data_IF_894044016268
#
_entry.id   IF_894044016268
#
_cell.length_a   1.000
_cell.length_b   1.000
_cell.length_c   1.000
_cell.angle_alpha   90.00
_cell.angle_beta   90.00
_cell.angle_gamma   90.00
#
_symmetry.space_group_name_H-M   'P 1'
#
loop_
_entity.id
_entity.type
_entity.pdbx_description
1 polymer ?
#
# COMPACT_ATOMS: atom_id res chain seq x y z
N UNK A 1 -11.26 -22.35 -19.44
CA UNK A 1 -9.79 -22.42 -18.66
C UNK A 1 -9.90 -21.76 -17.52
N UNK A 2 -9.64 -21.73 -16.82
CA UNK A 2 -9.22 -21.17 -15.42
C UNK A 2 -7.41 -20.84 -15.01
N UNK A 3 -7.46 -19.69 -15.04
CA UNK A 3 -6.61 -18.58 -15.05
C UNK A 3 -5.38 -18.82 -13.79
N UNK A 4 -6.46 -18.75 -12.76
CA UNK A 4 -5.58 -19.26 -11.70
C UNK A 4 -6.31 -19.83 -10.70
N UNK A 5 -5.58 -20.52 -9.73
CA UNK A 5 -6.43 -21.93 -8.86
C UNK A 5 -6.79 -21.59 -7.61
N UNK A 6 -7.88 -21.45 -7.07
CA UNK A 6 -8.54 -21.31 -5.86
C UNK A 6 -7.39 -21.29 -4.65
N UNK A 7 -6.60 -22.58 -4.66
CA UNK A 7 -5.79 -22.32 -3.48
C UNK A 7 -4.77 -21.65 -3.27
N UNK A 8 -4.59 -20.60 -4.84
CA UNK A 8 -4.11 -19.29 -5.06
C UNK A 8 -4.80 -18.44 -4.36
N UNK A 9 -5.76 -18.64 -4.69
CA UNK A 9 -6.37 -17.44 -4.16
C UNK A 9 -7.41 -17.51 -3.14
N UNK A 10 -7.25 -18.18 -2.38
CA UNK A 10 -7.41 -18.85 -1.24
C UNK A 10 -6.57 -17.49 0.37
N UNK A 11 -5.20 -17.67 -0.74
CA UNK A 11 -4.49 -16.44 0.05
C UNK A 11 -4.35 -14.94 0.12
N UNK A 12 -5.40 -14.76 -0.51
CA UNK A 12 -5.45 -12.89 -0.56
C UNK A 12 -6.75 -12.32 0.04
N UNK A 13 -7.64 -13.51 0.77
CA UNK A 13 -8.59 -13.08 1.73
C UNK A 13 -8.04 -12.82 3.01
N UNK A 14 -6.73 -13.07 3.13
CA UNK A 14 -6.27 -12.47 4.10
C UNK A 14 -4.94 -11.34 3.52
N UNK A 15 -4.82 -10.20 4.07
CA UNK A 15 -3.97 -9.27 3.96
C UNK A 15 -2.50 -9.04 4.10
N UNK A 16 -2.79 -10.18 5.07
CA UNK A 16 -1.29 -10.32 6.12
C UNK A 16 -0.77 -11.30 4.85
N UNK A 17 -0.87 -11.88 4.36
CA UNK A 17 -0.68 -13.07 3.76
C UNK A 17 -0.48 -12.55 2.57
N UNK A 18 -0.98 -11.43 1.59
CA UNK A 18 0.01 -11.06 1.03
C UNK A 18 1.04 -10.33 0.30
N UNK A 19 1.34 -9.13 1.72
CA UNK A 19 2.86 -8.81 2.00
C UNK A 19 3.60 -9.64 2.49
N UNK A 20 3.51 -10.25 3.47
CA UNK A 20 4.29 -11.04 4.43
C UNK A 20 4.83 -12.77 3.07
N UNK A 21 4.10 -12.70 2.45
CA UNK A 21 4.58 -13.72 1.05
C UNK A 21 5.75 -12.94 0.47
N UNK A 22 5.99 -11.38 0.50
CA UNK A 22 6.82 -10.96 -0.23
C UNK A 22 8.00 -10.79 0.88
N UNK A 23 8.22 -10.62 1.95
CA UNK A 23 9.04 -10.97 2.95
C UNK A 23 9.84 -12.38 3.26
N UNK A 24 9.81 -12.63 2.77
CA UNK A 24 9.99 -15.04 2.71
C UNK A 24 10.56 -15.00 1.27
N UNK A 25 10.19 -14.22 0.23
CA UNK A 25 11.00 -14.53 -1.02
C UNK A 25 11.73 -13.46 -1.71
N UNK A 26 12.36 -13.58 -2.01
CA UNK A 26 14.12 -13.03 -2.54
C UNK A 26 13.88 -11.37 -3.86
N UNK A 27 12.56 -11.30 -3.48
CA UNK A 27 12.24 -9.89 -4.12
C UNK A 27 12.75 -8.37 -3.42
N UNK A 28 12.65 -8.52 -1.96
CA UNK A 28 13.55 -7.69 -1.62
C UNK A 28 15.01 -7.29 -1.76
N UNK A 29 15.82 -6.21 -1.90
CA UNK A 29 16.72 -5.88 -1.82
C UNK A 29 17.12 -4.40 -1.51
N UNK A 30 18.05 -3.89 -1.34
CA UNK A 30 18.20 -2.32 -0.94
C UNK A 30 17.53 -1.49 -1.79
N UNK A 31 16.88 -1.45 -3.10
CA UNK A 31 16.16 -0.51 -3.18
C UNK A 31 14.64 -0.81 -3.45
N UNK A 32 14.28 -2.14 -3.27
CA UNK A 32 12.80 -2.91 -2.85
C UNK A 32 12.14 -3.49 -1.84
N UNK A 33 11.60 -3.07 -0.95
CA UNK A 33 10.81 -3.49 0.85
C UNK A 33 9.93 -3.76 0.49
N UNK A 34 8.87 -3.55 2.01
CA UNK A 34 7.48 -3.36 2.13
C UNK A 34 7.85 -2.26 3.54
N UNK A 35 6.89 -1.51 3.92
CA UNK A 35 7.18 -0.95 5.20
C UNK A 35 6.82 -1.55 6.34
N UNK A 36 7.49 -1.53 7.62
CA UNK A 36 6.95 -1.73 8.45
C UNK A 36 5.66 -1.85 8.92
N UNK A 37 4.78 -3.27 9.57
CA UNK A 37 3.59 -3.61 9.38
C UNK A 37 3.22 -4.42 9.98
N UNK A 38 2.30 -4.79 10.94
CA UNK A 38 1.28 -5.85 11.64
C UNK A 38 0.05 -6.05 12.00
N UNK A 39 -0.71 -7.09 11.80
CA UNK A 39 -2.03 -7.05 12.39
C UNK A 39 -1.85 -7.34 13.58
N UNK A 40 -2.95 -6.49 14.25
CA UNK A 40 -3.85 -6.89 16.01
C UNK A 40 -4.80 -7.70 15.52
N UNK A 41 -5.05 -8.53 16.19
CA UNK A 41 -6.15 -9.54 15.95
C UNK A 41 -6.98 -9.21 17.25
N UNK A 42 -6.26 -8.61 18.50
CA UNK A 42 -7.44 -8.60 19.83
C UNK A 42 -7.09 -7.37 20.53
N UNK A 43 -7.67 -6.93 21.65
CA UNK A 43 -7.49 -5.82 22.44
C UNK A 43 -6.39 -5.88 23.10
N UNK A 44 -5.89 -6.46 23.75
CA UNK A 44 -5.02 -6.71 24.23
C UNK A 44 -3.47 -6.52 23.57
N UNK A 45 -3.42 -6.85 22.70
CA UNK A 45 -1.99 -6.39 21.86
C UNK A 45 -2.41 -5.01 21.55
N UNK A 46 -3.62 -4.74 21.02
CA UNK A 46 -4.11 -3.38 20.85
C UNK A 46 -3.26 -2.23 21.87
N UNK A 47 -3.76 -2.41 23.16
CA UNK A 47 -3.24 -1.65 24.12
C UNK A 47 -1.75 -2.11 24.87
N UNK A 48 -1.34 -3.04 24.43
CA UNK A 48 0.55 -3.85 24.83
C UNK A 48 0.98 -2.67 23.28
N UNK A 49 1.38 -1.43 23.56
CA UNK A 49 2.29 -0.77 22.68
C UNK A 49 3.86 -1.31 22.47
N UNK A 50 4.21 -2.63 23.26
CA UNK A 50 5.51 -2.72 23.26
C UNK A 50 5.70 -3.63 21.56
N UNK A 51 4.30 -4.46 21.83
CA UNK A 51 4.17 -5.67 20.55
C UNK A 51 4.32 -4.80 19.47
N UNK A 52 4.22 -3.43 19.21
CA UNK A 52 4.58 -2.91 17.51
C UNK A 52 5.45 -1.41 17.90
N UNK A 53 6.10 -1.29 19.08
CA UNK A 53 6.78 -0.08 19.19
C UNK A 53 7.79 0.32 18.14
N UNK A 54 7.75 -0.89 17.31
CA UNK A 54 8.62 -0.54 16.45
C UNK A 54 8.23 0.52 15.29
N UNK A 55 6.99 0.50 14.93
CA UNK A 55 6.15 1.44 14.21
C UNK A 55 5.79 2.72 14.45
N UNK A 56 6.65 3.82 13.54
CA UNK A 56 6.94 5.07 13.76
C UNK A 56 5.61 5.50 13.46
N UNK A 57 5.15 6.36 14.34
CA UNK A 57 3.89 7.59 14.04
C UNK A 57 4.37 8.14 12.54
N UNK A 58 3.71 8.57 11.12
CA UNK A 58 2.26 7.82 11.39
C UNK A 58 1.93 6.86 10.89
N UNK A 59 0.95 6.34 11.64
CA UNK A 59 0.57 4.94 10.57
C UNK A 59 -0.93 4.66 9.83
N UNK A 60 -0.69 4.38 8.91
CA UNK A 60 -1.48 3.60 8.51
C UNK A 60 -2.38 2.08 9.12
N UNK A 61 -3.81 2.43 9.39
CA UNK A 61 -4.46 1.68 9.72
C UNK A 61 -5.67 1.51 8.47
N UNK A 62 -5.84 0.14 8.69
CA UNK A 62 -6.67 -0.62 7.44
C UNK A 62 -7.53 -1.34 8.19
N UNK A 63 -9.12 -1.82 8.40
CA UNK A 63 -9.57 -2.55 8.89
C UNK A 63 -9.76 -3.82 7.97
N UNK A 64 -9.46 -4.68 9.12
CA UNK A 64 -9.52 -6.42 7.96
C UNK A 64 -11.31 -7.28 8.29
N UNK A 65 -12.18 -6.08 8.07
CA UNK A 65 -13.58 -6.65 8.11
C UNK A 65 -13.69 -6.47 6.56
N UNK A 66 -13.69 -7.81 5.62
CA UNK A 66 -14.24 -8.39 4.83
C UNK A 66 -15.19 -9.18 4.39
N UNK A 67 -16.75 -8.30 4.57
CA UNK A 67 -17.78 -8.92 4.50
C UNK A 67 -18.36 -8.48 3.16
N UNK A 68 -17.55 -8.02 2.19
CA UNK A 68 -18.00 -8.02 0.78
C UNK A 68 -17.94 -6.76 0.59
N UNK A 69 -19.09 -5.72 1.36
CA UNK A 69 -19.44 -4.60 1.51
C UNK A 69 -18.57 -3.49 1.34
N UNK A 70 -19.07 -2.20 0.67
CA UNK A 70 -18.24 -1.25 0.45
C UNK A 70 -17.15 -0.55 1.82
N UNK A 71 -17.82 -1.23 3.02
CA UNK A 71 -16.92 -0.88 4.18
C UNK A 71 -15.52 -1.25 4.21
N UNK A 72 -15.50 -2.29 3.31
CA UNK A 72 -14.12 -3.42 3.50
C UNK A 72 -12.98 -2.06 3.33
N UNK A 73 -12.96 -1.22 2.43
CA UNK A 73 -11.85 0.13 1.90
C UNK A 73 -11.90 1.36 2.99
N UNK A 74 -12.15 0.94 4.46
CA UNK A 74 -11.36 1.79 5.29
C UNK A 74 -10.44 2.11 5.87
N UNK A 75 -9.43 3.05 5.37
CA UNK A 75 -8.16 3.22 6.13
C UNK A 75 -8.34 4.40 6.65
N UNK A 76 -7.66 5.01 7.85
CA UNK A 76 -7.22 6.15 8.11
C UNK A 76 -5.15 6.42 8.63
N UNK A 77 -4.85 7.55 8.64
CA UNK A 77 -3.62 7.87 8.69
C UNK A 77 -3.64 8.55 10.41
N UNK A 78 -3.47 7.72 11.29
CA UNK A 78 -3.14 8.08 12.67
C UNK A 78 -1.71 8.49 13.17
N UNK A 79 -1.72 8.93 14.01
CA UNK A 79 -0.16 9.88 14.55
C UNK A 79 -0.14 9.89 15.70
N UNK A 80 -0.61 8.91 16.40
CA UNK A 80 -0.57 8.44 18.14
C UNK A 80 -1.53 7.46 18.42
N UNK A 81 -0.64 6.69 19.53
CA UNK A 81 -1.38 5.51 19.77
C UNK A 81 -2.87 6.04 20.58
N UNK A 82 -3.20 7.03 21.63
CA UNK A 82 -4.31 7.65 21.86
C UNK A 82 -5.67 7.27 21.02
N UNK A 83 -5.29 7.42 19.44
CA UNK A 83 -6.28 7.69 18.58
C UNK A 83 -6.71 5.76 18.34
N UNK A 84 -5.75 4.76 18.37
CA UNK A 84 -5.53 3.32 18.04
C UNK A 84 -7.34 2.66 19.10
N UNK A 85 -6.70 2.94 20.41
CA UNK A 85 -7.01 2.51 21.30
C UNK A 85 -9.17 2.44 21.43
N UNK A 86 -9.79 3.50 20.52
CA UNK A 86 -10.95 3.35 20.18
C UNK A 86 -11.70 2.16 19.19
N UNK A 87 -10.25 1.76 17.99
CA UNK A 87 -10.64 0.97 17.14
C UNK A 87 -10.66 0.12 17.35
N UNK A 88 -11.78 -1.43 16.69
CA UNK A 88 -11.95 -2.54 17.25
C UNK A 88 -11.13 -3.71 16.05
N UNK A 89 -10.00 -4.51 16.63
CA UNK A 89 -9.64 -5.36 16.11
C UNK A 89 -10.60 -6.76 15.16
N UNK A 90 -10.08 -7.11 14.29
CA UNK A 90 -8.68 -7.19 13.63
C UNK A 90 -8.73 -5.77 12.54
N UNK A 91 -7.46 -5.15 13.34
CA UNK A 91 -6.49 -3.82 12.07
C UNK A 91 -5.38 -4.21 11.92
N UNK A 92 -5.09 -3.66 10.59
CA UNK A 92 -3.64 -4.08 10.28
C UNK A 92 -3.18 -2.48 10.25
N UNK A 93 -1.94 -2.52 11.16
CA UNK A 93 -1.29 -1.28 10.98
C UNK A 93 0.59 -0.95 9.94
N UNK A 94 0.56 -0.37 9.23
CA UNK A 94 1.54 -0.66 8.25
C UNK A 94 2.13 1.09 8.54
N UNK A 95 3.41 1.42 8.80
CA UNK A 95 4.40 2.19 8.97
C UNK A 95 3.82 3.17 7.68
N UNK A 96 3.84 5.06 8.00
CA UNK A 96 3.17 5.64 6.68
C UNK A 96 4.66 6.05 6.51
N UNK A 97 4.82 6.09 5.15
CA UNK A 97 6.62 6.34 4.59
C UNK A 97 6.01 7.52 3.23
N UNK A 98 6.57 8.84 3.47
CA UNK A 98 6.29 9.71 2.89
C UNK A 98 6.65 9.92 1.73
N UNK A 99 6.19 9.80 0.31
CA UNK A 99 6.27 9.99 -0.71
C UNK A 99 5.28 10.54 -2.05
N UNK A 100 6.02 11.72 -1.71
CA UNK A 100 5.51 12.78 -2.98
C UNK A 100 4.03 12.95 -3.26
N UNK A 101 3.14 12.29 -2.41
CA UNK A 101 2.20 12.21 -2.89
C UNK A 101 2.01 11.24 -3.90
N UNK A 102 2.60 10.63 -4.14
CA UNK A 102 2.59 9.65 -5.70
C UNK A 102 2.93 8.42 -5.53
N UNK A 103 1.58 6.98 -6.10
CA UNK A 103 1.40 6.34 -5.77
C UNK A 103 1.66 5.19 -7.16
N UNK A 104 2.39 4.44 -7.63
CA UNK A 104 2.25 3.80 -8.58
C UNK A 104 1.79 2.27 -8.64
N UNK A 105 0.65 2.04 -9.52
CA UNK A 105 0.13 1.06 -9.27
C UNK A 105 0.43 0.26 -10.51
N UNK A 106 0.34 -1.06 -10.37
CA UNK A 106 1.10 -2.11 -11.83
C UNK A 106 0.13 -2.97 -11.60
N UNK A 107 -0.38 -2.85 -13.02
CA UNK A 107 -1.09 -3.87 -13.26
C UNK A 107 -0.73 -4.90 -13.76
N UNK A 108 -0.97 -6.36 -13.55
CA UNK A 108 0.13 -7.85 -13.96
C UNK A 108 -1.28 -8.43 -14.75
N UNK A 109 -0.84 -8.60 -16.06
CA UNK A 109 -2.04 -9.89 -16.54
C UNK A 109 -1.29 -11.04 -17.23
N UNK A 110 -0.96 -12.11 -16.35
CA UNK A 110 0.32 -13.06 -16.87
C UNK A 110 1.22 -12.14 -17.14
N UNK A 111 2.13 -12.65 -18.27
CA UNK A 111 3.54 -11.72 -18.62
C UNK A 111 3.26 -10.33 -18.95
N UNK A 112 2.33 -9.59 -19.51
CA UNK A 112 2.13 -8.25 -19.37
C UNK A 112 1.67 -7.55 -17.93
N UNK A 113 2.52 -6.47 -17.94
CA UNK A 113 2.58 -5.55 -17.16
C UNK A 113 2.53 -3.90 -17.73
N UNK A 114 1.72 -3.54 -17.01
CA UNK A 114 1.18 -2.20 -16.74
C UNK A 114 1.66 -0.95 -15.80
N UNK A 115 2.45 -0.08 -15.90
CA UNK A 115 2.75 0.55 -14.41
C UNK A 115 1.43 1.98 -14.51
N UNK A 116 1.20 2.81 -13.97
CA UNK A 116 0.38 4.05 -13.90
C UNK A 116 0.79 4.98 -12.88
N UNK A 117 0.73 6.17 -12.24
CA UNK A 117 1.06 7.35 -11.73
C UNK A 117 -0.72 7.14 -11.25
N UNK A 118 -0.57 7.41 -9.88
CA UNK A 118 -1.91 7.77 -9.35
C UNK A 118 -1.79 8.33 -8.13
N UNK A 119 -1.98 10.03 -8.03
CA UNK A 119 -2.52 10.83 -7.12
C UNK A 119 -2.43 9.91 -5.49
N UNK A 120 -1.62 10.09 -4.77
CA UNK A 120 -1.92 9.27 -3.23
C UNK A 120 -2.44 10.55 -1.95
N UNK A 121 -1.94 10.09 -0.99
CA UNK A 121 -1.89 10.85 0.55
C UNK A 121 -0.80 11.60 0.32
N UNK A 122 -0.74 12.71 0.51
CA UNK A 122 0.23 14.03 0.96
C UNK A 122 1.19 13.27 2.02
N UNK A 123 2.56 14.40 2.00
CA UNK A 123 3.54 14.30 2.85
C UNK A 123 2.62 14.43 4.50
N UNK A 124 3.63 13.97 5.29
CA UNK A 124 3.51 14.65 5.98
C UNK A 124 4.27 15.30 6.96
N UNK A 125 3.99 16.69 7.20
CA UNK A 125 5.59 17.63 7.72
C UNK A 125 5.80 17.40 9.31
N UNK A 126 6.87 17.04 10.25
CA UNK A 126 6.64 17.13 11.50
C UNK A 126 6.42 18.46 12.07
N UNK A 127 6.15 19.03 11.74
CA UNK A 127 5.07 20.41 12.25
C UNK A 127 3.48 19.62 12.72
N UNK A 128 3.14 18.85 11.74
CA UNK A 128 1.99 17.90 11.62
C UNK A 128 1.53 16.84 12.51
N UNK A 129 3.11 15.99 12.70
CA UNK A 129 3.21 15.80 13.66
C UNK A 129 3.23 15.85 15.17
N UNK A 130 3.55 16.89 15.47
CA UNK A 130 3.55 18.03 16.64
C UNK A 130 2.30 18.23 16.96
N UNK A 131 1.28 19.25 16.17
CA UNK A 131 0.33 19.52 16.38
C UNK A 131 -0.74 19.10 16.74
N UNK A 132 -0.77 17.88 17.49
CA UNK A 132 -1.65 16.99 17.27
C UNK A 132 -3.01 17.83 18.53
N UNK A 133 -3.26 18.72 18.37
CA UNK A 133 -4.14 19.49 18.66
C UNK A 133 -4.72 20.94 17.13
N UNK A 134 -5.81 19.75 16.87
CA UNK A 134 -6.57 20.80 15.96
C UNK A 134 -5.76 22.09 14.63
N UNK A 135 -5.78 21.42 13.50
CA UNK A 135 -5.54 22.42 12.37
C UNK A 135 -6.34 21.78 11.31
N UNK A 136 -6.94 22.67 10.83
CA UNK A 136 -7.73 22.51 9.61
C UNK A 136 -6.76 22.74 8.83
N UNK A 137 -6.67 21.63 7.95
CA UNK A 137 -5.75 22.10 6.53
C UNK A 137 -6.44 23.11 5.48
N UNK A 138 -5.27 24.00 5.77
CA UNK A 138 -5.50 25.15 4.94
C UNK A 138 -4.99 25.00 3.56
N UNK A 139 -5.88 24.86 2.24
CA UNK A 139 -6.15 23.66 1.17
C UNK A 139 -5.17 24.90 -0.14
N UNK A 140 -4.75 25.88 0.44
CA UNK A 140 -4.73 26.63 -1.64
C UNK A 140 -3.08 26.69 -1.23
N UNK A 141 -1.79 26.86 -0.54
CA UNK A 141 -0.80 26.76 -1.00
C UNK A 141 -0.24 25.29 -1.43
N UNK A 142 -0.58 24.09 -0.49
CA UNK A 142 -0.18 22.46 -0.73
C UNK A 142 -0.56 22.12 -2.10
N UNK A 143 -1.72 22.54 -3.46
CA UNK A 143 -2.48 22.19 -4.43
C UNK A 143 -1.23 22.42 -5.47
N UNK A 144 -0.75 23.62 -5.11
CA UNK A 144 0.36 23.74 -6.91
C UNK A 144 1.45 23.28 -6.87
N UNK A 145 1.95 22.84 -4.97
CA UNK A 145 2.79 21.84 -5.38
C UNK A 145 3.06 20.56 -5.13
N UNK A 146 1.45 20.13 -4.98
CA UNK A 146 1.06 18.61 -5.41
C UNK A 146 0.98 18.38 -6.81
N UNK A 147 0.41 20.03 -7.47
CA UNK A 147 0.55 19.75 -8.81
C UNK A 147 1.59 19.43 -9.61
N UNK A 148 2.53 20.33 -9.58
CA UNK A 148 4.03 20.18 -9.97
C UNK A 148 4.83 18.81 -9.65
N UNK A 149 4.85 18.51 -8.06
CA UNK A 149 5.56 16.71 -7.74
C UNK A 149 4.80 16.10 -9.15
N UNK A 150 3.07 16.06 -9.03
CA UNK A 150 2.98 15.30 -9.38
C UNK A 150 3.57 14.85 -11.31
N UNK A 151 3.52 15.94 -11.76
CA UNK A 151 4.03 15.88 -13.12
C UNK A 151 5.20 15.55 -12.79
N UNK A 152 6.50 16.13 -12.47
CA UNK A 152 8.11 15.57 -12.32
C UNK A 152 8.34 14.12 -11.73
N UNK A 153 7.03 13.94 -11.52
CA UNK A 153 7.90 12.51 -10.37
C UNK A 153 7.81 11.25 -11.91
N UNK A 154 9.11 10.86 -11.93
CA UNK A 154 9.46 10.02 -12.57
C UNK A 154 8.82 8.44 -12.53
N UNK A 155 8.18 7.98 -14.19
CA UNK A 155 7.86 6.60 -14.06
C UNK A 155 9.32 5.87 -13.16
N UNK A 156 8.56 4.50 -12.37
CA UNK A 156 9.42 3.52 -12.15
C UNK A 156 10.43 2.76 -13.41
N UNK A 157 11.35 2.85 -13.52
CA UNK A 157 12.02 1.86 -14.60
C UNK A 157 11.68 0.59 -14.87
N UNK A 158 10.95 -0.02 -16.44
CA UNK A 158 10.28 -0.53 -17.05
C UNK A 158 10.82 -2.31 -16.41
N UNK A 159 11.54 -2.44 -16.46
CA UNK A 159 12.86 -3.42 -15.87
C UNK A 159 12.51 -3.79 -14.40
N UNK A 160 12.38 -3.37 -13.57
CA UNK A 160 12.65 -2.96 -12.48
C UNK A 160 11.05 -3.65 -11.85
N UNK A 161 10.05 -3.20 -12.70
CA UNK A 161 8.75 -3.31 -12.43
C UNK A 161 8.65 -4.99 -12.71
N UNK A 162 9.25 -5.09 -14.26
CA UNK A 162 8.72 -5.91 -14.71
C UNK A 162 9.10 -7.40 -13.81
N UNK A 163 10.54 -7.31 -13.17
CA UNK A 163 10.96 -8.25 -12.66
C UNK A 163 10.36 -8.24 -11.17
N UNK A 164 9.73 -7.45 -10.46
CA UNK A 164 9.21 -7.40 -9.75
C UNK A 164 7.70 -7.88 -9.74
N UNK A 165 6.94 -7.66 -10.78
CA UNK A 165 5.91 -8.54 -11.02
C UNK A 165 6.34 -10.06 -11.15
N UNK A 166 7.45 -10.50 -11.93
CA UNK A 166 7.52 -11.50 -12.48
C UNK A 166 8.08 -12.63 -10.67
N UNK A 167 8.60 -11.99 -9.64
CA UNK A 167 8.71 -12.27 -8.76
C UNK A 167 7.43 -12.75 -7.87
N UNK A 168 6.72 -11.72 -7.92
CA UNK A 168 5.41 -11.90 -7.31
C UNK A 168 4.54 -12.96 -7.54
N UNK A 169 4.22 -12.83 -9.12
CA UNK A 169 3.68 -13.93 -9.70
C UNK A 169 4.30 -15.52 -8.97
N UNK A 170 5.45 -15.46 -9.69
CA UNK A 170 6.09 -16.52 -9.01
C UNK A 170 5.78 -17.27 -7.79
N UNK A 171 5.95 -16.36 -6.88
CA UNK A 171 5.70 -16.63 -5.07
C UNK A 171 4.24 -16.85 -4.86
N UNK A 172 2.97 -16.15 -5.50
CA UNK A 172 2.08 -16.28 -5.34
C UNK A 172 1.22 -17.06 -5.96
N UNK A 173 1.81 -17.81 -7.23
CA UNK A 173 1.38 -18.52 -8.26
C UNK A 173 -0.01 -17.77 -8.93
N UNK A 174 0.10 -16.89 -9.23
CA UNK A 174 -1.36 -16.08 -9.86
C UNK A 174 -0.65 -14.91 -11.37
N UNK A 175 -1.57 -15.04 -11.47
CA UNK A 175 -1.39 -13.97 -13.01
C UNK A 175 -2.39 -13.31 -13.00
N UNK A 176 -3.11 -13.12 -12.55
CA UNK A 176 -4.32 -11.66 -12.39
C UNK A 176 -3.97 -11.00 -11.20
N UNK A 177 -3.31 -9.68 -10.72
CA UNK A 177 -3.08 -8.69 -9.56
C UNK A 177 -3.12 -7.89 -10.38
N UNK A 178 -3.17 -6.64 -9.32
CA UNK A 178 -2.51 -5.30 -8.91
C UNK A 178 -1.51 -5.70 -7.97
N UNK A 179 -0.53 -4.96 -7.51
CA UNK A 179 0.54 -4.17 -6.99
C UNK A 179 0.80 -2.68 -6.93
N UNK A 180 0.59 -1.96 -5.95
CA UNK A 180 0.57 -0.58 -5.45
C UNK A 180 2.20 -0.39 -4.26
N UNK A 181 3.06 0.52 -5.51
CA UNK A 181 4.47 0.65 -4.91
C UNK A 181 4.67 2.32 -5.01
N UNK A 182 5.19 2.72 -3.59
CA UNK A 182 5.34 3.88 -3.43
C UNK A 182 7.61 4.40 -4.06
N UNK A 183 7.56 5.25 -3.53
CA UNK A 183 8.95 6.09 -3.50
C UNK A 183 9.67 6.36 -2.00
N UNK A 184 9.49 6.14 -1.42
CA UNK A 184 10.28 6.54 -0.06
C UNK A 184 11.22 7.85 -0.68
N UNK A 185 10.48 9.20 0.03
CA UNK A 185 11.14 10.23 -0.01
C UNK A 185 12.88 10.64 0.68
N UNK A 186 13.12 10.18 1.45
CA UNK A 186 13.78 9.95 2.45
C UNK A 186 14.97 9.09 1.93
N UNK A 187 15.07 8.36 1.12
CA UNK A 187 15.60 7.13 0.61
C UNK A 187 15.78 7.31 -1.22
N UNK A 188 15.62 8.08 -1.58
CA UNK A 188 15.52 8.01 -3.21
C UNK A 188 15.19 7.76 -3.83
N UNK A 189 15.86 6.25 -3.88
CA UNK A 189 15.58 5.12 -4.69
C UNK A 189 15.44 3.39 -4.24
N UNK A 190 14.84 4.21 -3.12
CA UNK A 190 14.37 3.15 -2.23
C UNK A 190 12.56 2.86 -2.26
N UNK A 191 12.17 1.76 -3.08
CA UNK A 191 10.35 1.79 -3.09
C UNK A 191 10.26 0.54 -2.40
N UNK A 192 8.89 0.86 -2.19
CA UNK A 192 7.97 0.28 -1.12
C UNK A 192 6.78 -0.43 -1.69
N UNK A 193 6.40 -1.64 -1.74
CA UNK A 193 5.53 -2.42 -1.92
C UNK A 193 4.42 -2.43 -0.79
N UNK A 194 3.13 -1.39 -0.61
CA UNK A 194 2.50 -1.38 0.31
C UNK A 194 0.65 -1.74 0.05
N UNK A 195 0.52 -2.35 -0.94
CA UNK A 195 -0.56 -3.16 -1.40
C UNK A 195 -0.83 -4.28 -2.61
N UNK A 196 -1.03 -5.41 -2.08
CA UNK A 196 -1.62 -6.39 -3.59
C UNK A 196 -3.00 -6.35 -3.69
N UNK A 197 -3.62 -6.47 -4.59
CA UNK A 197 -5.39 -6.37 -4.92
C UNK A 197 -5.16 -7.80 -5.91
N UNK A 198 -6.18 -9.16 -5.78
CA UNK A 198 -6.56 -9.86 -6.51
C UNK A 198 -7.52 -9.47 -7.62
N UNK A 199 -7.19 -9.90 -9.06
CA UNK A 199 -8.56 -9.24 -10.00
C UNK A 199 -8.91 -7.69 -9.52
N UNK A 200 -7.97 -7.17 -9.97
CA UNK A 200 -8.53 -5.70 -9.58
C UNK A 200 -9.43 -4.94 -10.64
N UNK A 201 -10.16 -3.91 -10.58
CA UNK A 201 -10.72 -3.34 -11.82
C UNK A 201 -10.29 -2.72 -12.79
N UNK A 202 -9.43 -3.37 -14.20
CA UNK A 202 -8.77 -3.53 -14.78
C UNK A 202 -9.13 -2.72 -16.07
N UNK A 203 -10.56 -2.03 -15.52
CA UNK A 203 -11.10 -1.00 -16.82
C UNK A 203 -10.25 0.40 -16.28
N UNK A 204 -9.73 0.18 -15.31
CA UNK A 204 -8.49 1.68 -14.91
C UNK A 204 -7.53 1.41 -15.48
N UNK A 205 -6.81 0.45 -16.38
CA UNK A 205 -5.65 0.09 -16.47
C UNK A 205 -5.95 0.93 -17.93
N UNK A 206 -4.49 1.20 -18.79
CA UNK A 206 -4.20 1.92 -20.00
C UNK A 206 -4.28 0.63 -20.81
N UNK A 207 -5.37 1.09 -21.85
CA UNK A 207 -5.13 0.22 -23.20
C UNK A 207 -6.04 -1.19 -22.95
N UNK A 208 -7.01 -1.02 -21.13
CA UNK A 208 -8.10 -1.95 -21.52
C UNK A 208 -9.31 -1.70 -22.81
N UNK A 209 -9.45 -2.86 -23.67
CA UNK A 209 -10.57 -2.58 -24.71
C UNK A 209 -11.72 -2.92 -23.78
N UNK A 210 -12.74 -2.16 -23.92
CA UNK A 210 -14.31 -2.68 -24.06
C UNK A 210 -14.61 -3.85 -24.68
N UNK A 211 -15.36 -4.67 -24.11
CA UNK A 211 -15.97 -5.35 -25.09
C UNK A 211 -17.38 -5.29 -25.01
N UNK A 212 -18.08 -5.00 -26.05
CA UNK A 212 -19.30 -4.66 -26.29
C UNK A 212 -20.40 -6.08 -26.58
#
# INVERSE_FOLDING_TARGET
MIIDSTDAIEVFHNRISMLHVVLESKIVSETFGIPEQIVIYDKKTLFDDQEWEFLKFPVIVKLLVTDGSAKSHKMALVFNHNKLNKLKPPIFLQAFVNHDGVIFKVYVVGECVKCVKRKSLPDVSEEKLKSLQVSNLDKNEDRFYEVMVWHDTQMLPQRFIIDIARGLRKVMNLNLFNFDVIRDTKKGNHNLLVDIIYFPEYAKMPCYEHFD
#
